data_IF_279971191467
#
_entry.id   IF_279971191467
#
_cell.length_a   1.000
_cell.length_b   1.000
_cell.length_c   1.000
_cell.angle_alpha   90.00
_cell.angle_beta   90.00
_cell.angle_gamma   90.00
#
_symmetry.space_group_name_H-M   'P 1'
#
loop_
_entity.id
_entity.type
_entity.pdbx_description
1 polymer ?
#
# COMPACT_ATOMS: atom_id res chain seq x y z
N UNK A 1 37.37 2.40 16.08
CA UNK A 1 36.65 1.75 17.25
C UNK A 1 36.48 2.77 18.53
N UNK A 2 35.55 3.54 18.49
CA UNK A 2 35.56 3.88 20.38
C UNK A 2 35.17 3.01 21.12
N UNK A 3 36.36 3.50 21.95
CA UNK A 3 36.65 2.59 23.41
C UNK A 3 35.46 3.45 23.87
N UNK A 4 34.38 2.56 24.63
CA UNK A 4 33.37 3.12 25.92
C UNK A 4 34.20 3.62 27.04
N UNK A 5 33.36 4.14 27.74
CA UNK A 5 33.97 4.71 29.24
C UNK A 5 33.07 4.11 30.17
N UNK A 6 33.20 3.84 31.20
CA UNK A 6 32.42 3.61 32.23
C UNK A 6 31.12 4.40 32.50
N UNK A 7 29.53 3.94 32.74
CA UNK A 7 28.78 4.85 32.75
C UNK A 7 28.08 4.87 31.47
N UNK A 8 28.51 4.87 30.02
CA UNK A 8 28.17 4.77 29.28
C UNK A 8 27.07 3.52 28.64
N UNK A 9 26.05 3.78 27.72
CA UNK A 9 25.64 2.99 27.49
C UNK A 9 26.31 2.02 25.86
N UNK A 10 26.03 0.66 25.40
CA UNK A 10 26.47 0.12 24.54
C UNK A 10 25.86 -1.09 24.23
N UNK A 11 25.82 -0.94 22.75
CA UNK A 11 25.02 -2.52 22.41
C UNK A 11 26.01 -3.12 22.12
N UNK A 12 25.68 -4.24 22.50
CA UNK A 12 27.05 -5.57 21.96
C UNK A 12 25.47 -6.63 21.55
N UNK A 13 25.97 -7.61 20.80
CA UNK A 13 24.98 -8.88 20.44
C UNK A 13 23.55 -8.26 19.96
N UNK A 14 23.12 -6.85 19.68
CA UNK A 14 21.92 -6.64 19.89
C UNK A 14 21.17 -6.71 20.98
N UNK A 15 21.84 -6.39 21.90
CA UNK A 15 21.43 -5.81 23.07
C UNK A 15 22.17 -5.08 23.80
N UNK A 16 21.34 -3.88 24.86
CA UNK A 16 21.39 -2.80 25.37
C UNK A 16 22.63 -3.59 27.15
N UNK A 17 23.79 -2.62 27.16
CA UNK A 17 24.16 -3.16 28.24
C UNK A 17 24.81 -1.39 28.80
N UNK A 18 25.20 -1.44 30.28
CA UNK A 18 25.67 -0.21 31.15
C UNK A 18 27.32 -0.72 31.13
N UNK A 19 27.89 -0.22 30.99
CA UNK A 19 29.36 -0.26 30.66
C UNK A 19 29.54 0.53 32.24
N UNK A 20 30.11 -1.04 33.27
CA UNK A 20 30.91 -1.03 34.55
C UNK A 20 32.27 -0.36 34.78
N UNK A 21 33.00 -0.97 33.95
CA UNK A 21 34.24 -0.62 33.97
C UNK A 21 35.09 -0.79 32.82
N UNK A 22 36.00 -0.66 32.33
CA UNK A 22 36.95 -0.79 31.47
C UNK A 22 38.55 -1.12 31.82
N UNK A 23 38.88 -2.50 31.53
CA UNK A 23 40.49 -3.01 32.25
C UNK A 23 41.24 -3.03 30.55
N UNK A 24 42.47 -2.34 30.85
CA UNK A 24 43.12 -2.68 29.76
C UNK A 24 44.00 -3.69 29.86
N UNK A 25 43.85 -5.05 28.59
CA UNK A 25 44.70 -6.00 28.87
C UNK A 25 45.70 -6.16 27.90
N UNK A 26 47.00 -5.76 28.19
CA UNK A 26 48.26 -5.94 27.25
C UNK A 26 48.51 -7.44 26.90
N UNK A 27 48.14 -7.61 25.86
CA UNK A 27 49.16 -8.81 25.03
C UNK A 27 50.33 -8.05 24.54
N UNK A 28 51.68 -9.41 23.84
CA UNK A 28 52.93 -9.23 23.46
C UNK A 28 52.82 -8.26 22.26
N UNK A 29 51.60 -8.26 21.85
CA UNK A 29 51.44 -7.46 20.63
C UNK A 29 50.41 -6.49 20.10
N UNK A 30 49.53 -6.39 21.32
CA UNK A 30 48.80 -5.47 21.06
C UNK A 30 47.69 -5.25 22.21
N UNK A 31 47.30 -4.12 22.61
CA UNK A 31 46.28 -3.37 23.41
C UNK A 31 44.49 -4.19 23.36
N UNK A 32 44.27 -4.87 24.33
CA UNK A 32 42.91 -4.80 23.95
C UNK A 32 41.92 -4.30 25.76
N UNK A 33 40.99 -4.31 25.59
CA UNK A 33 39.94 -3.84 26.41
C UNK A 33 39.05 -4.54 26.87
N UNK A 34 39.18 -5.28 28.09
CA UNK A 34 38.09 -5.54 28.39
C UNK A 34 36.89 -5.01 29.06
N UNK A 35 35.80 -5.09 28.44
CA UNK A 35 34.97 -4.06 29.32
C UNK A 35 33.67 -5.09 29.83
N UNK A 36 33.45 -4.79 31.28
CA UNK A 36 32.40 -5.28 32.22
C UNK A 36 31.22 -4.35 31.30
N UNK A 37 29.99 -5.14 31.59
CA UNK A 37 28.80 -4.96 31.19
C UNK A 37 27.81 -5.62 31.77
N UNK A 38 26.71 -4.47 31.96
CA UNK A 38 25.77 -4.81 32.91
C UNK A 38 24.60 -5.00 32.27
N UNK A 39 23.78 -5.55 31.99
CA UNK A 39 22.75 -5.86 31.38
C UNK A 39 21.18 -4.68 31.61
N UNK A 40 20.90 -4.16 30.58
CA UNK A 40 19.77 -2.83 30.80
C UNK A 40 18.41 -3.57 30.15
N UNK A 41 18.62 -4.96 29.98
CA UNK A 41 16.63 -5.44 29.29
C UNK A 41 16.48 -6.08 30.50
N UNK A 42 14.81 -6.04 30.54
CA UNK A 42 13.92 -6.21 31.55
C UNK A 42 14.16 -7.35 31.82
N UNK A 43 13.94 -8.24 31.13
CA UNK A 43 14.55 -9.86 31.17
C UNK A 43 15.25 -10.21 32.02
N UNK A 44 17.10 -9.41 31.98
CA UNK A 44 18.27 -10.04 32.16
C UNK A 44 18.35 -8.72 33.00
N UNK A 45 17.74 -7.83 33.75
CA UNK A 45 18.28 -6.65 34.90
C UNK A 45 19.33 -7.27 35.74
N UNK A 46 20.66 -6.12 35.34
CA UNK A 46 21.35 -7.18 36.80
C UNK A 46 22.26 -8.46 36.18
N UNK A 47 22.42 -8.83 34.97
CA UNK A 47 23.22 -9.69 34.70
C UNK A 47 24.54 -9.26 33.95
N UNK A 48 25.36 -9.81 34.63
CA UNK A 48 26.85 -9.13 33.90
C UNK A 48 27.29 -9.88 32.59
N UNK A 49 28.14 -9.20 31.83
CA UNK A 49 28.83 -10.05 30.89
C UNK A 49 30.46 -9.29 30.63
N UNK A 50 31.14 -9.95 30.46
CA UNK A 50 32.34 -9.49 30.28
C UNK A 50 32.89 -9.48 28.53
N UNK A 51 33.42 -8.41 27.76
CA UNK A 51 33.98 -9.12 26.66
C UNK A 51 35.49 -7.90 26.58
N UNK A 52 35.47 -9.12 24.96
CA UNK A 52 36.94 -8.07 24.76
C UNK A 52 36.62 -7.29 23.74
N UNK A 53 35.96 -5.87 24.21
CA UNK A 53 35.78 -5.09 23.00
C UNK A 53 36.21 -4.94 21.84
N UNK A 54 37.31 -5.18 21.20
CA UNK A 54 37.94 -5.28 20.08
C UNK A 54 37.82 -6.26 19.10
N UNK A 55 37.21 -7.45 19.83
CA UNK A 55 36.89 -9.04 19.35
C UNK A 55 35.49 -8.91 19.43
N UNK A 56 34.68 -7.77 19.67
CA UNK A 56 32.98 -8.35 19.41
C UNK A 56 32.76 -7.77 18.06
N UNK A 57 31.93 -8.62 17.65
CA UNK A 57 31.09 -7.74 16.32
C UNK A 57 30.02 -6.75 16.33
N UNK A 58 30.68 -5.82 15.87
CA UNK A 58 30.00 -4.83 15.58
C UNK A 58 29.34 -3.88 16.82
N UNK A 59 29.92 -3.78 18.07
CA UNK A 59 29.85 -3.27 18.94
C UNK A 59 29.49 -1.54 18.94
N UNK A 60 28.96 -0.80 19.50
CA UNK A 60 28.29 0.03 19.32
C UNK A 60 28.05 0.99 20.64
N UNK A 61 28.79 1.91 21.26
CA UNK A 61 28.35 3.27 21.80
C UNK A 61 27.16 3.99 21.98
N UNK A 62 25.95 3.85 22.64
CA UNK A 62 24.59 4.49 21.90
C UNK A 62 24.88 5.86 22.72
N UNK A 63 25.09 7.02 22.48
CA UNK A 63 24.96 8.42 22.73
C UNK A 63 23.52 8.28 23.26
N UNK A 64 23.24 9.01 24.66
CA UNK A 64 21.88 9.00 25.17
C UNK A 64 21.00 9.70 24.34
N UNK A 65 20.19 9.05 24.20
CA UNK A 65 18.98 9.20 23.33
C UNK A 65 18.82 11.07 23.06
N UNK A 66 19.79 11.01 21.95
CA UNK A 66 19.76 12.24 20.84
C UNK A 66 18.24 12.06 19.75
N UNK A 67 17.93 12.86 19.60
CA UNK A 67 16.12 13.12 18.70
C UNK A 67 17.57 12.82 17.44
N UNK A 68 16.91 12.31 16.51
CA UNK A 68 17.43 12.20 15.15
C UNK A 68 17.50 14.02 14.81
N UNK A 69 18.32 13.71 14.19
CA UNK A 69 19.50 15.46 13.58
C UNK A 69 18.36 15.37 12.36
N UNK A 70 17.16 16.01 12.39
CA UNK A 70 16.16 16.62 11.71
C UNK A 70 17.16 17.44 10.20
N UNK A 71 18.07 17.90 10.60
CA UNK A 71 18.88 18.73 9.55
C UNK A 71 19.59 17.71 8.15
N UNK A 72 19.83 16.70 9.26
CA UNK A 72 21.04 15.32 8.45
C UNK A 72 20.05 14.43 7.55
N UNK A 73 20.76 14.80 6.65
CA UNK A 73 20.22 13.50 5.19
C UNK A 73 20.56 12.39 5.56
N UNK A 74 20.16 11.25 5.42
CA UNK A 74 19.74 9.68 5.70
C UNK A 74 21.02 9.11 4.81
N UNK A 75 21.74 8.35 4.86
CA UNK A 75 22.70 7.51 4.43
C UNK A 75 22.39 7.11 2.81
N UNK A 76 22.77 7.33 1.89
CA UNK A 76 22.25 6.10 0.76
C UNK A 76 21.90 4.91 0.26
N UNK A 77 22.61 3.99 1.56
CA UNK A 77 22.18 2.89 2.02
C UNK A 77 20.91 2.52 2.29
N UNK A 78 20.18 4.00 3.24
CA UNK A 78 19.07 3.49 4.02
C UNK A 78 17.73 4.27 2.97
N UNK A 79 18.04 5.14 1.98
CA UNK A 79 17.34 5.13 1.10
C UNK A 79 16.77 4.27 -0.53
N UNK A 80 18.60 3.31 0.20
CA UNK A 80 18.41 2.08 -1.08
C UNK A 80 17.39 0.95 -0.41
N UNK A 81 17.96 1.11 0.59
CA UNK A 81 17.15 -0.03 1.69
C UNK A 81 15.49 -0.27 1.79
N UNK A 82 15.00 1.21 1.44
CA UNK A 82 13.57 1.97 1.69
C UNK A 82 13.57 0.85 0.42
N UNK A 83 14.08 1.82 -1.09
CA UNK A 83 13.80 1.43 -2.00
C UNK A 83 13.72 0.31 -2.54
N UNK A 84 14.72 -0.62 -1.76
CA UNK A 84 14.48 -1.97 -1.79
C UNK A 84 13.14 -2.77 -1.53
N UNK A 85 13.05 -2.45 -0.21
CA UNK A 85 12.01 -2.92 0.35
C UNK A 85 10.52 -2.36 -0.52
N UNK A 86 10.56 -1.07 -0.81
CA UNK A 86 9.40 -1.40 -1.90
C UNK A 86 9.48 -2.27 -2.92
N UNK A 87 10.45 -2.32 -3.61
CA UNK A 87 10.55 -2.94 -5.01
C UNK A 87 9.90 -4.90 -4.72
N UNK A 88 10.81 -5.21 -3.50
CA UNK A 88 10.33 -6.64 -2.66
C UNK A 88 8.83 -6.32 -2.71
N UNK A 89 8.40 -5.48 -2.21
CA UNK A 89 6.66 -5.43 -2.04
C UNK A 89 6.34 -5.58 -3.01
N UNK A 90 6.63 -4.61 -4.17
CA UNK A 90 6.20 -4.70 -5.49
C UNK A 90 6.39 -6.22 -6.21
N UNK A 91 7.40 -6.55 -5.82
CA UNK A 91 7.96 -8.19 -6.87
C UNK A 91 6.58 -9.32 -5.99
N UNK A 92 6.42 -8.80 -4.73
CA UNK A 92 5.72 -10.13 -4.56
C UNK A 92 4.18 -9.90 -5.15
N UNK A 93 3.38 -8.63 -5.28
CA UNK A 93 2.52 -8.53 -5.96
C UNK A 93 2.96 -8.89 -7.49
N UNK A 94 3.33 -8.82 -8.08
CA UNK A 94 3.55 -9.00 -9.63
C UNK A 94 3.90 -10.85 -9.68
N UNK A 95 4.56 -11.44 -9.21
CA UNK A 95 4.57 -12.90 -9.13
C UNK A 95 3.20 -13.53 -9.60
N UNK A 96 3.06 -13.93 -10.62
CA UNK A 96 1.96 -14.89 -11.29
C UNK A 96 0.60 -15.49 -10.34
N UNK A 97 1.29 -16.22 -9.80
CA UNK A 97 0.44 -17.53 -8.69
C UNK A 97 -0.47 -16.63 -7.24
N UNK A 98 0.14 -15.88 -6.71
CA UNK A 98 -1.13 -15.14 -5.76
C UNK A 98 -1.69 -14.01 -5.90
N UNK A 99 -2.58 -14.20 -5.62
CA UNK A 99 -3.97 -12.99 -4.86
C UNK A 99 -3.52 -12.13 -3.89
N UNK A 100 -3.32 -11.07 -4.46
CA UNK A 100 -2.88 -10.12 -3.21
C UNK A 100 -4.51 -9.05 -2.70
N UNK A 101 -5.67 -8.96 -3.44
CA UNK A 101 -6.85 -8.38 -3.39
C UNK A 101 -7.36 -9.08 -2.24
N UNK A 102 -7.81 -10.53 -1.95
CA UNK A 102 -7.86 -10.83 -0.16
C UNK A 102 -7.35 -10.16 0.44
N UNK A 103 -6.27 -10.06 1.02
CA UNK A 103 -5.65 -9.67 2.33
C UNK A 103 -5.35 -8.06 2.23
N UNK A 104 -6.26 -7.39 1.23
CA UNK A 104 -6.32 -5.95 0.78
C UNK A 104 -7.80 -5.47 1.25
N UNK A 105 -8.75 -6.26 1.23
CA UNK A 105 -10.37 -5.73 1.00
C UNK A 105 -10.08 -5.86 2.84
N UNK A 106 -11.33 -5.46 3.34
CA UNK A 106 -12.02 -5.76 4.71
C UNK A 106 -13.51 -6.68 4.24
N UNK A 107 -12.85 -7.38 4.18
CA UNK A 107 -14.48 -9.05 3.29
C UNK A 107 -13.53 -10.23 3.56
N UNK A 108 -14.62 -11.15 4.19
CA UNK A 108 -14.68 -12.45 4.06
C UNK A 108 -14.89 -12.74 2.56
N UNK A 109 -13.58 -13.30 1.90
CA UNK A 109 -14.06 -14.05 1.11
C UNK A 109 -14.15 -15.28 0.47
N UNK A 110 -15.26 -15.53 -0.15
CA UNK A 110 -15.54 -17.24 -0.29
C UNK A 110 -14.97 -18.08 -1.91
N UNK A 111 -14.08 -18.89 -1.40
CA UNK A 111 -13.39 -19.66 -2.60
C UNK A 111 -13.77 -19.04 -3.98
N UNK A 112 -15.22 -19.50 -3.78
CA UNK A 112 -15.59 -19.05 -5.63
C UNK A 112 -15.62 -17.82 -5.83
N UNK A 113 -15.48 -16.51 -5.17
CA UNK A 113 -14.87 -15.53 -5.58
C UNK A 113 -13.93 -15.04 -6.19
N UNK A 114 -13.27 -16.55 -5.97
CA UNK A 114 -11.40 -16.11 -6.65
C UNK A 114 -11.37 -16.53 -7.98
N UNK A 115 -11.99 -17.71 -8.60
CA UNK A 115 -12.36 -17.92 -9.98
C UNK A 115 -12.76 -16.58 -11.09
N UNK A 116 -13.06 -15.76 -10.59
CA UNK A 116 -13.10 -14.86 -11.40
C UNK A 116 -11.91 -14.03 -11.59
N UNK A 117 -11.57 -13.62 -10.58
CA UNK A 117 -10.23 -12.70 -10.65
C UNK A 117 -8.89 -13.62 -11.33
N UNK A 118 -9.11 -14.63 -11.11
CA UNK A 118 -7.59 -15.68 -11.53
C UNK A 118 -8.41 -15.07 -13.08
N UNK A 119 -9.22 -15.80 -13.83
CA UNK A 119 -9.62 -15.51 -14.81
C UNK A 119 -9.09 -14.23 -15.67
N UNK A 120 -9.67 -13.25 -14.96
CA UNK A 120 -9.31 -11.60 -15.23
C UNK A 120 -7.79 -11.88 -15.57
N UNK A 121 -6.86 -11.78 -14.34
CA UNK A 121 -5.31 -12.25 -14.92
C UNK A 121 -4.92 -12.98 -15.88
N UNK A 122 -5.26 -14.25 -16.00
CA UNK A 122 -5.16 -14.84 -17.05
C UNK A 122 -5.38 -13.89 -18.59
N UNK A 123 -6.06 -13.10 -18.95
CA UNK A 123 -6.30 -12.05 -20.21
C UNK A 123 -5.63 -11.33 -20.04
N UNK A 124 -4.36 -10.84 -21.26
CA UNK A 124 -3.73 -9.79 -21.68
C UNK A 124 -4.74 -8.33 -21.64
N UNK A 125 -6.06 -8.61 -22.14
CA UNK A 125 -6.77 -7.50 -21.75
C UNK A 125 -7.80 -7.90 -21.21
N UNK A 126 -8.73 -7.46 -20.09
CA UNK A 126 -9.92 -8.10 -19.08
C UNK A 126 -11.03 -7.60 -19.73
N UNK A 127 -12.24 -8.78 -19.96
CA UNK A 127 -13.20 -8.75 -20.80
C UNK A 127 -13.90 -10.02 -20.44
N UNK A 128 -14.95 -9.55 -19.44
CA UNK A 128 -15.92 -10.50 -18.12
C UNK A 128 -17.08 -10.61 -18.27
N UNK A 129 -18.04 -11.35 -18.15
CA UNK A 129 -19.47 -11.05 -17.68
C UNK A 129 -19.41 -12.12 -16.82
N UNK A 130 -19.81 -11.37 -15.26
CA UNK A 130 -20.54 -12.13 -13.97
C UNK A 130 -21.63 -12.21 -14.20
N UNK A 131 -21.99 -13.31 -14.39
CA UNK A 131 -23.15 -13.73 -14.44
C UNK A 131 -23.93 -14.56 -13.51
N UNK A 132 -23.12 -14.89 -12.21
CA UNK A 132 -23.60 -15.46 -10.75
C UNK A 132 -25.17 -15.22 -10.82
N UNK A 133 -25.49 -15.98 -9.99
CA UNK A 133 -26.71 -15.56 -8.97
C UNK A 133 -27.02 -14.39 -8.45
N UNK A 134 -28.44 -14.08 -8.27
CA UNK A 134 -28.50 -12.64 -7.76
C UNK A 134 -28.24 -13.13 -6.68
N UNK A 135 -27.33 -12.68 -5.64
CA UNK A 135 -27.11 -12.28 -3.72
C UNK A 135 -25.73 -13.00 -3.81
N UNK A 136 -25.20 -13.26 -4.78
CA UNK A 136 -23.74 -14.06 -4.66
C UNK A 136 -22.50 -13.31 -4.88
N UNK A 137 -22.57 -11.69 -4.72
CA UNK A 137 -21.66 -10.74 -4.45
C UNK A 137 -21.23 -10.16 -5.74
N UNK A 138 -21.76 -10.37 -6.77
CA UNK A 138 -20.95 -9.33 -7.59
C UNK A 138 -20.43 -8.63 -7.57
N UNK A 139 -20.68 -7.34 -6.89
CA UNK A 139 -20.02 -6.25 -6.63
C UNK A 139 -18.83 -6.72 -6.13
N UNK A 140 -18.61 -7.34 -4.98
CA UNK A 140 -17.61 -7.87 -4.64
C UNK A 140 -16.40 -8.77 -5.09
N UNK A 141 -16.87 -9.58 -5.53
CA UNK A 141 -16.07 -9.98 -7.31
C UNK A 141 -15.66 -9.29 -8.15
N UNK A 142 -16.22 -8.51 -8.58
CA UNK A 142 -16.14 -6.62 -9.67
C UNK A 142 -14.60 -5.97 -8.58
N UNK A 143 -15.40 -5.81 -7.39
CA UNK A 143 -14.47 -5.46 -6.68
C UNK A 143 -12.68 -5.80 -6.32
N UNK A 144 -13.27 -7.05 -6.39
CA UNK A 144 -11.89 -7.74 -5.76
C UNK A 144 -10.78 -7.84 -7.47
N UNK A 145 -11.19 -7.59 -8.70
CA UNK A 145 -10.59 -7.83 -9.81
C UNK A 145 -10.24 -6.58 -10.14
N UNK A 146 -10.93 -5.35 -9.65
CA UNK A 146 -10.16 -4.42 -9.72
C UNK A 146 -9.44 -3.85 -8.98
N UNK A 147 -9.32 -4.06 -7.15
CA UNK A 147 -8.36 -4.14 -6.56
C UNK A 147 -6.77 -4.97 -7.06
N UNK A 148 -7.22 -6.38 -7.53
CA UNK A 148 -6.09 -7.12 -8.21
C UNK A 148 -5.38 -6.16 -9.44
N UNK A 149 -6.55 -5.98 -10.31
CA UNK A 149 -5.72 -4.61 -11.48
C UNK A 149 -5.06 -3.77 -10.88
N UNK A 150 -5.82 -2.88 -9.92
CA UNK A 150 -4.82 -1.80 -9.27
C UNK A 150 -3.83 -2.19 -8.69
N UNK A 151 -3.72 -2.75 -8.12
CA UNK A 151 -2.59 -3.71 -7.54
C UNK A 151 -1.26 -3.82 -8.36
N UNK A 152 -1.71 -4.66 -9.30
CA UNK A 152 -0.67 -4.93 -10.31
C UNK A 152 -0.30 -3.50 -11.27
N UNK A 153 -0.72 -2.38 -10.98
CA UNK A 153 -0.96 -1.60 -12.24
C UNK A 153 -1.48 -1.25 -13.84
N UNK A 154 -2.51 -2.11 -13.97
CA UNK A 154 -2.53 -2.65 -15.03
C UNK A 154 -3.81 -1.63 -15.23
N UNK A 155 -4.53 -1.45 -14.54
CA UNK A 155 -5.71 0.13 -14.54
C UNK A 155 -5.52 1.26 -13.99
N UNK A 156 -5.58 2.38 -14.01
CA UNK A 156 -5.77 3.88 -13.34
C UNK A 156 -6.92 4.16 -13.66
N UNK A 157 -7.20 4.49 -15.10
CA UNK A 157 -8.89 5.26 -15.33
C UNK A 157 -9.85 4.14 -15.34
N UNK A 158 -10.49 3.93 -14.27
CA UNK A 158 -11.94 3.28 -14.13
C UNK A 158 -12.95 4.25 -14.21
N UNK A 159 -14.21 3.58 -14.86
CA UNK A 159 -15.48 3.97 -14.89
C UNK A 159 -16.32 2.71 -14.31
N UNK A 160 -17.38 3.11 -13.42
CA UNK A 160 -18.20 2.27 -13.35
C UNK A 160 -19.67 2.79 -13.73
N UNK A 161 -20.33 2.20 -14.40
CA UNK A 161 -21.93 2.36 -14.87
C UNK A 161 -22.68 1.28 -14.13
N UNK A 162 -23.56 1.97 -13.71
CA UNK A 162 -25.08 1.31 -12.75
C UNK A 162 -26.28 1.88 -12.44
N UNK A 163 -27.22 1.78 -12.11
CA UNK A 163 -28.57 2.35 -11.96
C UNK A 163 -28.43 3.57 -11.29
N UNK A 164 -29.32 4.47 -11.48
CA UNK A 164 -29.25 5.69 -10.20
C UNK A 164 -29.42 5.03 -9.02
N UNK A 165 -29.80 4.15 -8.93
CA UNK A 165 -30.28 4.05 -7.33
C UNK A 165 -28.82 2.98 -7.15
N UNK A 166 -28.07 2.35 -7.44
CA UNK A 166 -27.29 1.50 -6.91
C UNK A 166 -25.97 2.69 -6.73
N UNK A 167 -25.53 3.55 -7.22
CA UNK A 167 -24.53 4.50 -7.10
C UNK A 167 -23.76 4.83 -6.27
N UNK A 168 -24.93 5.12 -4.94
CA UNK A 168 -24.61 5.41 -3.45
C UNK A 168 -23.54 3.58 -2.95
N UNK A 169 -24.58 2.46 -3.37
CA UNK A 169 -24.15 1.46 -2.98
C UNK A 169 -22.91 0.72 -3.32
N UNK A 170 -23.15 1.29 -4.55
CA UNK A 170 -20.88 0.79 -5.38
C UNK A 170 -20.37 2.10 -4.81
N UNK A 171 -20.16 2.89 -4.36
CA UNK A 171 -19.55 4.02 -3.44
C UNK A 171 -19.13 3.82 -2.35
N UNK A 172 -19.72 2.97 -1.04
CA UNK A 172 -20.27 3.00 -0.20
C UNK A 172 -19.10 1.36 -0.03
N UNK A 173 -19.55 0.45 -0.96
CA UNK A 173 -18.92 -0.71 -0.89
C UNK A 173 -17.32 -0.67 -1.30
N UNK A 174 -17.05 0.49 -2.45
CA UNK A 174 -15.93 0.49 -2.89
C UNK A 174 -14.75 1.03 -1.86
N UNK A 175 -14.97 1.99 -1.07
CA UNK A 175 -14.57 3.15 0.04
C UNK A 175 -14.48 1.61 1.04
N UNK A 176 -15.78 1.32 1.94
CA UNK A 176 -15.32 0.38 3.25
C UNK A 176 -14.99 -0.84 2.66
N UNK A 177 -14.82 -1.87 1.54
CA UNK A 177 -14.49 -3.05 1.63
C UNK A 177 -13.28 -2.97 0.55
N UNK A 178 -12.68 -1.72 0.02
CA UNK A 178 -11.64 -1.61 -0.55
C UNK A 178 -10.61 -0.59 -0.56
N UNK A 179 -11.53 0.27 0.29
CA UNK A 179 -10.39 1.22 0.69
C UNK A 179 -10.36 2.62 -1.37
N UNK A 180 -11.21 2.32 -1.85
CA UNK A 180 -11.18 2.86 -3.19
C UNK A 180 -12.54 4.24 -3.41
N UNK A 181 -11.53 5.21 -3.04
CA UNK A 181 -12.51 6.33 -3.19
C UNK A 181 -13.20 6.57 -4.70
N UNK A 182 -14.27 6.39 -5.06
CA UNK A 182 -14.93 7.06 -6.22
C UNK A 182 -15.58 8.07 -6.24
N UNK A 183 -15.73 8.71 -7.14
CA UNK A 183 -16.57 10.02 -6.95
C UNK A 183 -17.83 9.58 -8.07
N UNK A 184 -19.10 9.98 -7.75
CA UNK A 184 -19.78 10.00 -8.07
C UNK A 184 -20.06 11.47 -9.32
N UNK A 185 -20.37 11.46 -10.78
CA UNK A 185 -20.62 11.95 -11.88
C UNK A 185 -22.19 12.35 -12.04
N UNK A 186 -22.94 13.02 -11.45
CA UNK A 186 -24.13 13.50 -11.76
C UNK A 186 -24.14 14.80 -11.92
N UNK A 187 -25.71 15.49 -12.37
CA UNK A 187 -25.76 16.70 -12.72
C UNK A 187 -25.41 17.90 -11.73
N UNK A 188 -25.50 17.80 -10.46
CA UNK A 188 -24.88 18.41 -9.48
C UNK A 188 -23.77 18.77 -8.96
N UNK A 189 -22.68 17.68 -9.58
CA UNK A 189 -21.61 17.26 -9.33
C UNK A 189 -20.88 17.87 -10.69
N UNK A 190 -21.43 17.95 -11.67
CA UNK A 190 -20.81 18.60 -12.82
C UNK A 190 -21.10 20.33 -12.57
N UNK A 191 -22.15 20.79 -12.17
CA UNK A 191 -22.33 21.79 -12.01
C UNK A 191 -21.31 22.61 -10.85
N UNK A 192 -20.94 21.57 -10.25
CA UNK A 192 -19.82 22.13 -9.43
C UNK A 192 -18.74 22.24 -9.78
N UNK A 193 -18.17 21.49 -10.88
CA UNK A 193 -16.97 21.29 -11.68
C UNK A 193 -16.96 22.59 -12.34
N UNK A 194 -17.62 22.85 -13.08
CA UNK A 194 -17.79 24.03 -13.69
C UNK A 194 -17.80 25.39 -12.83
N UNK A 195 -18.52 25.62 -11.83
CA UNK A 195 -17.97 27.04 -10.84
C UNK A 195 -16.76 26.77 -10.40
N UNK A 196 -15.89 25.56 -10.20
CA UNK A 196 -14.83 25.84 -9.43
C UNK A 196 -13.86 25.77 -10.14
N UNK A 197 -14.12 25.08 -11.57
CA UNK A 197 -12.78 25.22 -12.43
C UNK A 197 -13.37 25.66 -14.16
N UNK A 198 -14.44 25.74 -14.01
CA UNK A 198 -14.72 26.73 -15.26
C UNK A 198 -15.41 26.28 -16.40
N UNK A 199 -16.76 26.41 -17.42
CA UNK A 199 -17.49 25.94 -18.13
C UNK A 199 -16.67 24.72 -19.42
N UNK A 200 -15.56 24.77 -19.30
CA UNK A 200 -15.00 23.86 -20.21
C UNK A 200 -14.55 23.10 -19.50
N UNK A 201 -14.60 22.76 -18.29
CA UNK A 201 -14.02 21.53 -17.60
C UNK A 201 -14.69 20.15 -18.13
N UNK A 202 -14.04 19.11 -18.02
CA UNK A 202 -14.16 17.60 -18.81
C UNK A 202 -14.57 16.97 -17.63
N UNK A 203 -15.89 17.07 -17.02
CA UNK A 203 -16.24 16.12 -15.70
C UNK A 203 -15.68 14.34 -15.69
N UNK A 204 -15.20 13.96 -16.91
CA UNK A 204 -14.43 12.58 -17.29
C UNK A 204 -13.53 12.06 -16.97
N UNK A 205 -13.09 13.71 -16.77
CA UNK A 205 -11.45 13.89 -16.37
C UNK A 205 -10.65 14.41 -15.28
N UNK A 206 -12.06 14.59 -14.32
CA UNK A 206 -11.59 15.77 -13.16
C UNK A 206 -11.00 14.34 -12.36
N UNK A 207 -11.55 12.88 -12.44
CA UNK A 207 -11.05 12.29 -11.23
C UNK A 207 -10.71 10.86 -11.91
N UNK A 208 -9.79 10.15 -11.47
CA UNK A 208 -9.11 8.80 -11.96
C UNK A 208 -10.58 7.70 -12.06
N UNK A 209 -11.08 8.11 -10.71
CA UNK A 209 -12.12 6.92 -10.30
C UNK A 209 -13.14 7.14 -10.79
N UNK A 210 -14.79 7.23 -11.24
CA UNK A 210 -15.93 7.78 -11.96
C UNK A 210 -16.59 6.37 -11.27
N UNK A 211 -18.16 6.97 -10.56
CA UNK A 211 -19.27 5.85 -10.93
C UNK A 211 -20.23 7.08 -11.66
N UNK A 212 -20.62 7.00 -12.84
CA UNK A 212 -22.22 7.82 -13.68
C UNK A 212 -22.95 6.82 -13.73
N UNK A 213 -24.22 7.33 -14.32
CA UNK A 213 -25.30 6.21 -14.74
C UNK A 213 -25.52 5.57 -16.28
N UNK A 214 -26.38 4.62 -16.11
CA UNK A 214 -26.07 4.81 -18.02
C UNK A 214 -27.12 5.81 -18.15
N UNK A 215 -28.57 5.82 -18.03
CA UNK A 215 -29.59 6.82 -18.14
C UNK A 215 -29.06 8.18 -18.42
N UNK A 216 -27.71 8.91 -17.18
CA UNK A 216 -27.13 9.83 -17.29
C UNK A 216 -26.35 10.17 -18.59
N UNK A 217 -25.47 8.94 -18.42
CA UNK A 217 -24.64 9.16 -19.22
C UNK A 217 -25.21 8.67 -21.13
N UNK A 218 -26.31 8.12 -21.38
CA UNK A 218 -26.87 8.19 -22.60
C UNK A 218 -27.39 9.78 -22.94
N UNK A 219 -27.54 10.45 -22.04
CA UNK A 219 -28.08 11.99 -22.67
C UNK A 219 -27.17 12.86 -23.03
N UNK A 220 -27.61 13.67 -24.18
CA UNK A 220 -26.93 14.86 -24.52
C UNK A 220 -27.00 16.13 -23.67
N UNK A 221 -25.79 16.70 -23.92
CA UNK A 221 -24.11 16.69 -24.12
C UNK A 221 -23.53 15.80 -23.26
N UNK A 222 -23.51 14.70 -22.63
CA UNK A 222 -22.73 14.36 -21.80
C UNK A 222 -22.19 12.91 -22.41
N UNK A 223 -22.86 12.34 -23.42
CA UNK A 223 -22.42 11.58 -24.07
C UNK A 223 -21.26 11.72 -25.14
N UNK A 224 -21.34 13.10 -26.21
CA UNK A 224 -20.41 13.41 -26.73
C UNK A 224 -19.36 13.59 -25.83
N UNK A 225 -19.42 14.75 -24.34
CA UNK A 225 -18.30 14.47 -23.73
C UNK A 225 -17.60 13.59 -23.61
N UNK A 226 -18.47 12.49 -22.80
CA UNK A 226 -17.59 10.85 -22.96
C UNK A 226 -17.30 10.14 -24.10
N UNK A 227 -17.64 10.69 -25.10
CA UNK A 227 -17.16 9.62 -26.47
C UNK A 227 -15.83 10.37 -26.96
N UNK A 228 -15.80 12.00 -26.68
CA UNK A 228 -14.25 12.85 -26.54
C UNK A 228 -13.47 12.57 -25.79
N UNK A 229 -13.65 11.65 -24.75
CA UNK A 229 -12.60 12.19 -23.55
C UNK A 229 -11.78 10.61 -23.70
N UNK A 230 -10.53 10.80 -23.62
CA UNK A 230 -9.60 10.10 -23.94
C UNK A 230 -9.51 8.44 -22.88
N UNK A 231 -9.37 7.74 -23.13
CA UNK A 231 -9.50 6.18 -23.11
C UNK A 231 -9.49 5.53 -21.31
N UNK A 232 -10.68 4.86 -21.23
CA UNK A 232 -10.63 4.14 -20.04
C UNK A 232 -9.69 3.00 -19.94
N UNK A 233 -9.19 3.01 -18.86
CA UNK A 233 -8.98 1.45 -18.70
C UNK A 233 -9.57 0.25 -18.12
N UNK A 234 -10.12 0.80 -17.36
CA UNK A 234 -11.32 -0.24 -17.24
C UNK A 234 -12.66 0.30 -16.91
N UNK A 235 -13.94 -0.42 -17.81
CA UNK A 235 -15.08 0.17 -17.92
C UNK A 235 -16.04 -1.39 -17.05
N UNK A 236 -16.84 -1.22 -15.59
CA UNK A 236 -17.35 -1.65 -15.21
C UNK A 236 -19.13 -1.58 -15.46
N UNK A 237 -19.65 -2.72 -15.97
CA UNK A 237 -21.20 -2.11 -16.28
C UNK A 237 -21.89 -3.03 -15.13
N UNK A 238 -22.70 -2.49 -14.20
CA UNK A 238 -23.54 -3.18 -13.41
C UNK A 238 -25.15 -3.37 -14.28
N UNK A 239 -25.74 -4.33 -14.04
CA UNK A 239 -27.16 -4.89 -14.78
C UNK A 239 -27.21 -4.50 -16.18
N UNK A 240 -25.88 -4.65 -17.32
CA UNK A 240 -25.64 -4.83 -18.22
C UNK A 240 -26.53 -5.10 -19.37
N UNK A 241 -27.95 -5.55 -18.83
CA UNK A 241 -28.72 -5.89 -19.65
C UNK A 241 -30.07 -5.27 -19.68
N UNK A 242 -29.93 -3.72 -19.10
CA UNK A 242 -30.67 -2.73 -19.27
C UNK A 242 -29.49 -1.79 -20.47
N UNK A 243 -28.36 -2.14 -20.94
CA UNK A 243 -27.38 -1.24 -22.30
C UNK A 243 -28.32 -2.09 -23.23
N UNK A 244 -28.66 -3.30 -23.70
CA UNK A 244 -29.11 -3.75 -24.90
C UNK A 244 -30.34 -3.36 -25.81
N UNK A 245 -29.93 -2.46 -26.57
CA UNK A 245 -31.50 -2.24 -27.50
C UNK A 245 -32.15 -3.04 -27.65
N UNK A 246 -33.64 -2.66 -26.86
CA UNK A 246 -34.96 -3.34 -27.44
C UNK A 246 -35.23 -3.36 -28.53
#
# INVERSE_FOLDING_TARGET
>A
MTIPEPGQIVRVRNQTFLVQDVYPYLTSEATFHKVALESLEDHRLGTSLEVIWELEVSPRVEDVISFPDLSAWDPPERLASLLLSFKWTEASVFTNDSFTAPFRGAIEIEPYQLEPVARALAMPRVSLLLADDVGLGKTVEAGLILQELLARGRVRKILILCPASLQRQWQDEMLTKFNLVFKIIDRDEILRLQREYGLHVNPWESFPRLITSMDFLKREPYLQQFLSTTSWDLLIVDEAHNCAPS
#
